data_IF_499561950007
#
_entry.id   IF_499561950007
#
_cell.length_a   1.000
_cell.length_b   1.000
_cell.length_c   1.000
_cell.angle_alpha   90.00
_cell.angle_beta   90.00
_cell.angle_gamma   90.00
#
_symmetry.space_group_name_H-M   'P 1'
#
loop_
_entity.id
_entity.type
_entity.pdbx_description
1 polymer ?
#
# COMPACT_ATOMS: atom_id res chain seq x y z
N UNK A 1 -50.83 -66.90 5.22
CA UNK A 1 -51.81 -65.62 5.85
C UNK A 1 -50.59 -64.51 6.55
N UNK A 2 -49.43 -64.05 5.30
CA UNK A 2 -49.71 -62.67 5.28
C UNK A 2 -50.19 -61.59 6.21
N UNK A 3 -48.82 -60.99 7.04
CA UNK A 3 -48.83 -60.00 6.27
C UNK A 3 -47.08 -59.57 6.56
N UNK A 4 -46.72 -59.06 5.26
CA UNK A 4 -45.71 -58.16 4.99
C UNK A 4 -45.84 -57.20 4.59
N UNK A 5 -45.69 -56.23 5.33
CA UNK A 5 -45.51 -54.71 4.71
C UNK A 5 -45.45 -53.67 5.89
N UNK A 6 -45.13 -52.80 5.41
CA UNK A 6 -44.08 -52.18 4.90
C UNK A 6 -42.67 -51.01 5.67
N UNK A 7 -41.47 -50.65 5.67
CA UNK A 7 -40.80 -49.87 5.26
C UNK A 7 -41.57 -48.31 5.95
N UNK A 8 -41.19 -48.18 6.90
CA UNK A 8 -41.21 -46.61 7.79
C UNK A 8 -39.98 -46.43 7.43
N UNK A 9 -40.34 -45.10 6.23
CA UNK A 9 -38.96 -43.92 5.83
C UNK A 9 -38.45 -43.24 7.71
N UNK A 10 -37.53 -43.92 7.90
CA UNK A 10 -36.71 -43.59 8.89
C UNK A 10 -36.37 -42.34 8.37
N UNK A 11 -37.20 -41.44 7.96
CA UNK A 11 -36.22 -39.93 7.77
C UNK A 11 -35.68 -39.48 9.48
N UNK A 12 -34.89 -39.74 9.65
CA UNK A 12 -33.61 -39.46 10.73
C UNK A 12 -33.46 -38.07 10.31
N UNK A 13 -34.34 -36.90 10.39
CA UNK A 13 -33.98 -35.66 9.69
C UNK A 13 -33.77 -34.95 11.46
N UNK A 14 -32.21 -35.77 11.76
CA UNK A 14 -31.92 -35.51 12.98
C UNK A 14 -31.07 -34.28 12.51
N UNK A 15 -30.58 -32.90 13.75
CA UNK A 15 -30.23 -31.71 13.65
C UNK A 15 -28.61 -32.25 12.90
N UNK A 16 -28.39 -33.22 12.66
CA UNK A 16 -27.26 -33.53 12.23
C UNK A 16 -27.07 -33.90 10.37
N UNK A 17 -28.03 -34.08 9.34
CA UNK A 17 -27.65 -34.00 8.44
C UNK A 17 -26.76 -32.37 7.45
N UNK A 18 -26.45 -33.07 6.31
CA UNK A 18 -25.79 -31.66 5.38
C UNK A 18 -25.68 -30.43 6.06
N UNK A 19 -26.97 -30.15 6.59
CA UNK A 19 -26.68 -28.92 7.03
C UNK A 19 -25.90 -28.32 8.07
N UNK A 20 -25.65 -29.43 9.04
CA UNK A 20 -24.97 -29.41 9.90
C UNK A 20 -22.99 -29.50 10.25
N UNK A 21 -22.90 -30.45 8.89
CA UNK A 21 -21.21 -30.45 8.63
C UNK A 21 -21.31 -28.77 7.52
N UNK A 22 -22.10 -28.44 7.23
CA UNK A 22 -22.27 -26.71 6.26
C UNK A 22 -21.91 -25.59 8.23
N UNK A 23 -22.56 -26.18 9.01
CA UNK A 23 -22.40 -25.21 10.14
C UNK A 23 -21.03 -25.30 10.61
N UNK A 24 -20.91 -26.35 10.74
CA UNK A 24 -19.12 -26.42 11.31
C UNK A 24 -18.12 -26.28 10.76
N UNK A 25 -18.46 -26.70 9.17
CA UNK A 25 -16.74 -25.66 8.24
C UNK A 25 -17.12 -24.35 8.02
N UNK A 26 -18.20 -23.38 7.83
CA UNK A 26 -18.79 -22.14 7.99
C UNK A 26 -17.81 -21.93 9.40
N UNK A 27 -17.94 -22.86 10.54
CA UNK A 27 -17.58 -22.14 11.95
C UNK A 27 -15.96 -22.29 12.34
N UNK A 28 -15.33 -23.25 11.22
CA UNK A 28 -14.22 -23.31 11.13
C UNK A 28 -12.74 -22.75 10.17
N UNK A 29 -13.94 -22.24 8.88
CA UNK A 29 -13.14 -20.95 8.06
C UNK A 29 -13.08 -19.92 8.79
N UNK A 30 -14.31 -19.66 9.85
CA UNK A 30 -14.50 -18.41 10.63
C UNK A 30 -13.19 -18.19 11.79
N UNK A 31 -12.82 -19.42 12.27
CA UNK A 31 -11.83 -19.54 13.33
C UNK A 31 -10.42 -19.02 12.50
N UNK A 32 -10.41 -19.87 11.15
CA UNK A 32 -9.12 -19.59 10.26
C UNK A 32 -8.84 -17.88 10.39
N UNK A 33 -10.18 -17.86 9.79
CA UNK A 33 -10.03 -16.12 9.25
C UNK A 33 -9.63 -15.27 10.50
N UNK A 34 -10.39 -15.39 11.71
CA UNK A 34 -10.08 -14.41 12.83
C UNK A 34 -8.52 -14.86 13.02
N UNK A 35 -7.97 -16.12 13.13
CA UNK A 35 -6.81 -16.64 13.53
C UNK A 35 -5.38 -16.16 13.39
N UNK A 36 -5.78 -15.74 11.21
CA UNK A 36 -4.70 -15.48 10.36
C UNK A 36 -4.67 -13.84 10.76
N UNK A 37 -5.58 -13.35 10.67
CA UNK A 37 -6.41 -12.07 10.52
C UNK A 37 -5.63 -11.23 11.81
N UNK A 38 -5.26 -11.64 12.61
CA UNK A 38 -4.57 -11.29 13.70
C UNK A 38 -3.02 -11.50 13.93
N UNK A 39 -2.21 -12.43 13.00
CA UNK A 39 -1.28 -11.98 12.89
C UNK A 39 -0.79 -11.15 11.55
N UNK A 40 -1.31 -11.21 10.36
CA UNK A 40 -1.59 -10.35 9.43
C UNK A 40 -1.54 -8.54 9.94
N UNK A 41 -2.58 -8.40 11.02
CA UNK A 41 -2.48 -7.16 11.63
C UNK A 41 -1.15 -6.90 12.26
N UNK A 42 -0.62 -7.97 12.99
CA UNK A 42 0.35 -7.49 14.39
C UNK A 42 1.51 -6.97 13.30
N UNK A 43 1.71 -7.66 12.17
CA UNK A 43 2.93 -7.65 10.97
C UNK A 43 2.79 -6.38 10.52
N UNK A 44 1.16 -5.90 9.89
CA UNK A 44 1.23 -4.57 9.58
C UNK A 44 1.60 -3.93 10.69
N UNK A 45 1.17 -3.64 11.50
CA UNK A 45 1.37 -2.83 13.25
C UNK A 45 2.98 -2.99 13.03
N UNK A 46 3.64 -3.90 13.01
CA UNK A 46 4.84 -3.91 13.20
C UNK A 46 5.86 -2.97 12.05
N UNK A 47 5.62 -3.83 10.72
CA UNK A 47 5.87 -2.61 9.69
C UNK A 47 6.01 -1.39 9.72
N UNK A 48 4.38 -0.86 9.78
CA UNK A 48 3.80 0.43 10.03
C UNK A 48 4.92 1.11 11.06
N UNK A 49 4.74 0.32 12.77
CA UNK A 49 6.41 0.74 13.46
C UNK A 49 7.41 1.08 13.14
N UNK A 50 8.00 0.27 12.29
CA UNK A 50 9.20 0.43 11.61
C UNK A 50 9.41 1.56 10.75
N UNK A 51 8.39 1.62 9.48
CA UNK A 51 8.12 3.14 8.95
C UNK A 51 8.21 3.95 9.54
N UNK A 52 7.76 3.99 10.83
CA UNK A 52 7.77 5.13 11.16
C UNK A 52 8.69 5.48 12.21
N UNK A 53 9.54 4.93 12.62
CA UNK A 53 10.75 4.85 13.27
C UNK A 53 11.82 5.13 12.29
N UNK A 54 11.84 4.37 11.45
CA UNK A 54 12.69 4.88 10.08
C UNK A 54 12.37 6.34 9.93
N UNK A 55 11.16 6.89 9.39
CA UNK A 55 10.22 8.29 9.38
C UNK A 55 11.32 9.50 9.83
N UNK A 56 11.39 9.17 11.22
CA UNK A 56 11.98 10.04 12.28
C UNK A 56 13.28 10.21 11.68
N UNK A 57 13.84 9.53 11.78
CA UNK A 57 15.71 9.71 11.18
C UNK A 57 15.34 10.27 9.77
N UNK A 58 14.64 9.72 8.70
CA UNK A 58 14.77 10.70 7.27
C UNK A 58 14.34 12.00 7.68
N UNK A 59 13.61 12.38 8.56
CA UNK A 59 12.93 13.76 9.08
C UNK A 59 14.03 14.84 9.78
N UNK A 60 14.44 14.18 10.24
CA UNK A 60 16.00 14.63 10.70
C UNK A 60 17.07 14.92 10.34
N UNK A 61 17.44 13.98 9.10
CA UNK A 61 18.46 13.96 8.08
C UNK A 61 18.01 14.74 6.92
N UNK A 62 16.67 14.83 7.09
CA UNK A 62 16.11 16.19 5.79
C UNK A 62 16.50 17.07 6.15
N UNK A 63 16.19 17.75 7.30
CA UNK A 63 16.65 18.99 8.10
C UNK A 63 17.93 19.53 8.08
N UNK A 64 19.23 18.11 8.53
CA UNK A 64 20.51 18.59 8.39
C UNK A 64 20.59 19.26 7.36
N UNK A 65 20.31 18.23 6.29
CA UNK A 65 20.70 18.19 4.98
C UNK A 65 20.35 19.98 3.94
N UNK A 66 18.71 20.08 4.61
CA UNK A 66 18.46 21.69 4.25
C UNK A 66 19.19 22.67 5.10
N UNK A 67 19.73 22.65 6.28
CA UNK A 67 20.23 23.62 6.97
C UNK A 67 21.61 23.38 5.95
N UNK A 68 22.80 22.71 6.16
CA UNK A 68 23.91 22.41 4.80
C UNK A 68 23.79 22.69 4.05
N UNK A 69 22.72 22.84 3.07
CA UNK A 69 22.20 22.69 1.61
C UNK A 69 22.48 24.78 1.83
N UNK A 70 21.41 25.35 2.63
CA UNK A 70 21.24 26.96 3.02
C UNK A 70 22.95 27.72 3.38
N UNK A 71 23.92 26.86 3.84
CA UNK A 71 24.99 26.77 4.23
C UNK A 71 25.88 26.84 2.76
N UNK A 72 25.68 26.34 2.05
CA UNK A 72 26.27 25.68 0.71
C UNK A 72 25.27 26.96 -0.60
N UNK A 73 24.80 27.10 -0.45
CA UNK A 73 24.11 28.41 -1.01
C UNK A 73 24.55 29.69 -0.80
N UNK A 74 24.93 29.96 0.41
CA UNK A 74 25.21 31.38 0.50
C UNK A 74 26.98 30.79 0.69
N UNK A 75 27.32 30.39 1.05
CA UNK A 75 29.13 30.11 0.57
C UNK A 75 29.22 30.35 -1.00
N UNK A 76 28.41 29.52 -2.13
CA UNK A 76 28.05 29.84 -3.24
C UNK A 76 27.96 31.70 -3.74
N UNK A 77 27.28 32.15 -3.52
CA UNK A 77 26.44 33.78 -3.32
C UNK A 77 27.76 34.54 -3.02
N UNK A 78 28.61 33.81 -2.10
CA UNK A 78 29.72 35.09 -1.21
C UNK A 78 31.04 34.55 -2.90
N UNK A 79 31.44 33.45 -2.98
CA UNK A 79 31.86 33.39 -4.28
C UNK A 79 32.04 33.49 -5.13
N UNK A 80 30.59 33.90 -5.70
CA UNK A 80 30.32 34.77 -6.80
C UNK A 80 30.44 36.20 -6.40
N UNK A 81 30.25 36.56 -5.09
CA UNK A 81 30.07 37.79 -4.96
C UNK A 81 31.29 38.78 -5.53
N UNK A 82 32.54 37.81 -5.47
CA UNK A 82 33.88 38.71 -5.78
C UNK A 82 33.73 38.66 -7.22
N UNK A 83 33.05 38.42 -7.56
CA UNK A 83 33.05 38.66 -9.54
C UNK A 83 32.29 39.81 -10.12
N UNK A 84 30.94 39.68 -9.27
CA UNK A 84 29.74 40.35 -9.67
C UNK A 84 28.70 41.00 -8.86
N UNK A 85 29.29 40.96 -7.47
CA UNK A 85 29.03 41.84 -6.27
C UNK A 85 27.91 40.80 -5.59
N UNK A 86 27.47 41.16 -4.40
CA UNK A 86 26.65 40.20 -3.73
C UNK A 86 25.42 40.56 -3.65
N UNK A 87 24.95 41.43 -4.14
CA UNK A 87 23.37 41.44 -4.72
C UNK A 87 23.21 40.82 -5.53
N UNK A 88 23.89 40.71 -6.80
CA UNK A 88 23.55 40.21 -8.35
C UNK A 88 23.71 38.45 -7.91
N UNK A 89 25.11 38.46 -7.56
CA UNK A 89 25.07 36.89 -6.77
C UNK A 89 24.27 36.21 -6.20
N UNK A 90 23.56 36.81 -5.60
CA UNK A 90 22.39 36.34 -4.81
C UNK A 90 21.07 35.99 -5.80
N UNK A 91 20.88 36.82 -6.83
CA UNK A 91 19.40 36.96 -8.00
C UNK A 91 19.95 35.67 -8.66
N UNK A 92 21.73 35.85 -9.27
CA UNK A 92 22.02 34.74 -10.21
C UNK A 92 21.74 33.15 -9.41
N UNK A 93 22.20 33.23 -8.80
CA UNK A 93 22.00 31.64 -7.38
C UNK A 93 20.40 31.59 -7.26
N UNK A 94 19.91 32.32 -6.61
CA UNK A 94 18.43 32.16 -6.44
C UNK A 94 17.78 31.90 -7.56
N UNK A 95 17.78 32.38 -8.79
CA UNK A 95 17.06 31.95 -10.02
C UNK A 95 17.22 31.10 -10.74
N UNK A 96 18.97 30.07 -10.67
CA UNK A 96 19.00 28.80 -10.78
C UNK A 96 18.71 28.03 -9.97
N UNK A 97 18.85 28.14 -9.08
CA UNK A 97 17.94 27.22 -8.02
C UNK A 97 16.69 27.13 -8.11
N UNK A 98 15.70 28.34 -8.16
CA UNK A 98 14.65 28.39 -8.50
C UNK A 98 13.93 27.67 -9.71
N UNK A 99 14.85 27.28 -11.09
CA UNK A 99 14.58 26.78 -11.87
C UNK A 99 15.03 25.47 -11.70
N UNK A 100 15.56 24.57 -10.85
CA UNK A 100 15.98 23.17 -11.23
C UNK A 100 15.00 22.95 -9.83
N UNK A 101 14.34 23.69 -8.83
CA UNK A 101 12.91 23.89 -8.11
C UNK A 101 11.88 23.43 -8.81
N UNK A 102 11.46 24.40 -10.05
CA UNK A 102 10.17 24.67 -10.78
C UNK A 102 10.27 22.68 -11.59
N UNK A 103 11.72 22.65 -11.73
CA UNK A 103 11.97 20.72 -12.81
C UNK A 103 11.25 20.36 -11.83
N UNK A 104 12.38 19.94 -10.48
CA UNK A 104 11.99 19.00 -9.54
C UNK A 104 10.56 18.67 -9.11
N UNK A 105 9.80 19.58 -8.86
CA UNK A 105 8.90 19.73 -8.40
C UNK A 105 7.95 18.87 -9.98
N UNK A 106 7.38 19.68 -11.19
CA UNK A 106 7.12 19.45 -12.44
C UNK A 106 7.41 17.86 -12.72
N UNK A 107 8.63 17.39 -12.67
CA UNK A 107 8.73 15.92 -12.58
C UNK A 107 8.14 15.29 -11.30
N UNK A 108 8.59 15.54 -9.52
CA UNK A 108 7.68 14.64 -9.39
C UNK A 108 6.20 15.13 -9.07
N UNK A 109 5.63 15.90 -9.55
CA UNK A 109 4.16 16.02 -10.09
C UNK A 109 3.46 14.64 -10.54
N UNK A 110 4.46 14.60 -11.84
CA UNK A 110 4.24 13.41 -12.92
C UNK A 110 4.62 11.95 -12.29
N UNK A 111 5.46 12.08 -11.29
CA UNK A 111 5.71 10.55 -10.95
C UNK A 111 4.62 10.37 -9.67
N UNK A 112 4.05 11.33 -9.22
CA UNK A 112 2.91 11.61 -7.90
C UNK A 112 1.51 11.03 -8.91
N UNK A 113 1.38 11.11 -10.39
CA UNK A 113 0.27 11.15 -10.58
C UNK A 113 0.47 9.96 -11.02
N UNK A 114 1.55 9.32 -11.65
CA UNK A 114 1.84 8.44 -12.11
C UNK A 114 1.56 6.76 -11.01
N UNK A 115 1.88 7.41 -10.19
CA UNK A 115 2.14 6.36 -8.71
C UNK A 115 0.74 6.53 -8.42
N UNK A 116 -0.17 7.24 -8.42
CA UNK A 116 -1.38 6.85 -8.68
C UNK A 116 -2.33 5.49 -9.11
N UNK A 117 -2.20 4.53 -8.32
CA UNK A 117 -4.09 3.93 -8.61
C UNK A 117 -3.97 2.89 -9.66
N UNK A 118 -3.17 2.47 -10.52
CA UNK A 118 -3.13 1.16 -11.72
C UNK A 118 -2.09 -0.22 -11.23
N UNK A 119 -2.14 -1.29 -11.06
CA UNK A 119 -1.32 -1.84 -11.12
C UNK A 119 -2.08 -2.57 -12.54
N UNK A 120 -1.50 -1.83 -14.14
CA UNK A 120 -1.80 -2.13 -15.06
C UNK A 120 -1.96 -3.61 -15.53
N UNK A 121 -1.03 -4.34 -14.36
CA UNK A 121 -0.26 -5.59 -14.48
C UNK A 121 -1.42 -6.61 -13.64
N UNK A 122 -2.30 -6.38 -13.21
CA UNK A 122 -2.73 -7.06 -11.85
C UNK A 122 -4.34 -6.77 -12.76
N UNK A 123 -4.78 -5.97 -12.97
CA UNK A 123 -6.32 -5.74 -13.68
C UNK A 123 -6.65 -6.61 -15.24
N UNK A 124 -5.43 -6.90 -15.66
CA UNK A 124 -5.30 -7.72 -16.70
C UNK A 124 -5.79 -9.44 -16.21
N UNK A 125 -4.95 -9.75 -15.16
CA UNK A 125 -5.06 -11.34 -14.91
C UNK A 125 -6.40 -11.44 -14.25
N UNK A 126 -7.53 -10.29 -13.22
CA UNK A 126 -8.37 -10.62 -12.60
C UNK A 126 -9.65 -10.67 -13.84
N UNK A 127 -9.51 -10.07 -14.85
CA UNK A 127 -10.34 -9.61 -15.63
C UNK A 127 -10.64 -11.66 -16.62
N UNK A 128 -9.54 -11.94 -16.58
CA UNK A 128 -9.05 -13.33 -17.33
C UNK A 128 -9.47 -14.30 -16.07
N UNK A 129 -9.45 -14.32 -15.01
CA UNK A 129 -10.23 -15.15 -14.43
C UNK A 129 -11.58 -15.08 -14.16
N UNK A 130 -12.24 -13.81 -14.42
CA UNK A 130 -13.78 -14.05 -14.51
C UNK A 130 -14.17 -14.12 -15.73
N UNK A 131 -13.52 -14.02 -16.87
CA UNK A 131 -13.91 -14.57 -18.15
C UNK A 131 -13.77 -16.58 -17.95
N UNK A 132 -12.82 -16.81 -17.35
CA UNK A 132 -13.32 -18.07 -16.90
C UNK A 132 -14.02 -18.85 -16.41
N UNK A 133 -14.20 -18.35 -15.18
CA UNK A 133 -15.80 -18.19 -14.16
C UNK A 133 -17.17 -18.70 -15.29
N UNK A 134 -17.47 -17.52 -16.39
CA UNK A 134 -18.12 -17.41 -17.27
C UNK A 134 -18.54 -18.29 -17.87
N UNK A 135 -17.33 -19.22 -18.29
CA UNK A 135 -17.42 -20.17 -19.44
C UNK A 135 -17.46 -21.46 -18.86
N UNK A 136 -17.43 -21.85 -17.67
CA UNK A 136 -17.83 -23.10 -16.39
C UNK A 136 -19.00 -23.34 -16.12
N UNK A 137 -19.29 -21.81 -16.34
CA UNK A 137 -21.48 -21.67 -15.91
C UNK A 137 -21.92 -21.86 -16.73
#
# INVERSE_FOLDING_TARGET
>A
MIERDPLSPQTESGPGGIAGLLADLIRDVTGIVRGEGRLIRTELSQGLKSMAAGAEMMVAGAIFLLVAALVLVQALVIALAEWVGPGWASVIVGAALGIIGALLIARGRTSLSAAELMPDRTLQQTSRDIRLAKEHL
#
